data_IF_374127179028
#
_entry.id   IF_374127179028
#
_cell.length_a   1.000
_cell.length_b   1.000
_cell.length_c   1.000
_cell.angle_alpha   90.00
_cell.angle_beta   90.00
_cell.angle_gamma   90.00
#
_symmetry.space_group_name_H-M   'P 1'
#
loop_
_entity.id
_entity.type
_entity.pdbx_description
1 polymer ?
#
# COMPACT_ATOMS: atom_id res chain seq x y z
N UNK A 1 9.11 -15.57 34.49
CA UNK A 1 8.94 -14.28 34.40
C UNK A 1 10.36 -13.71 33.24
N UNK A 2 10.37 -13.90 32.39
CA UNK A 2 9.75 -13.34 31.48
C UNK A 2 10.98 -12.03 30.73
N UNK A 3 12.32 -12.01 31.04
CA UNK A 3 13.29 -11.29 30.47
C UNK A 3 14.43 -12.08 28.67
N UNK A 4 14.11 -13.51 29.17
CA UNK A 4 15.32 -14.44 28.15
C UNK A 4 14.89 -14.49 27.11
N UNK A 5 12.77 -14.34 26.97
CA UNK A 5 12.23 -14.16 25.63
C UNK A 5 12.35 -13.17 24.88
N UNK A 6 12.78 -11.69 25.46
CA UNK A 6 12.80 -10.27 24.69
C UNK A 6 13.82 -10.55 23.78
N UNK A 7 14.71 -11.42 23.91
CA UNK A 7 16.28 -10.95 23.36
C UNK A 7 16.57 -11.68 21.93
N UNK A 8 15.78 -12.74 21.95
CA UNK A 8 15.93 -14.23 20.94
C UNK A 8 15.24 -13.76 19.53
N UNK A 9 14.40 -12.84 19.90
CA UNK A 9 13.79 -12.24 18.34
C UNK A 9 14.73 -10.91 18.43
N UNK A 10 15.84 -10.50 18.45
CA UNK A 10 16.48 -9.32 17.92
C UNK A 10 17.91 -9.63 17.14
N UNK A 11 18.00 -10.81 16.72
CA UNK A 11 19.35 -11.42 16.08
C UNK A 11 18.81 -12.69 15.15
N UNK A 12 17.66 -12.55 14.20
CA UNK A 12 17.60 -13.66 13.59
C UNK A 12 16.50 -12.93 12.21
N UNK A 13 17.08 -11.58 11.78
CA UNK A 13 16.29 -11.41 11.01
C UNK A 13 17.81 -10.34 10.21
N UNK A 14 18.80 -11.22 9.80
CA UNK A 14 19.71 -10.44 9.20
C UNK A 14 19.30 -11.87 7.97
N UNK A 15 19.86 -11.13 6.85
CA UNK A 15 19.29 -11.88 5.32
C UNK A 15 18.25 -12.20 5.42
N UNK A 16 16.88 -12.02 5.39
CA UNK A 16 15.92 -12.35 4.49
C UNK A 16 15.41 -11.18 3.42
N UNK A 17 15.06 -11.49 2.39
CA UNK A 17 14.61 -10.50 1.09
C UNK A 17 13.49 -9.89 1.91
N UNK A 18 13.75 -8.45 1.44
CA UNK A 18 12.67 -7.29 2.05
C UNK A 18 10.82 -8.45 1.52
N UNK A 19 10.21 -8.73 2.55
CA UNK A 19 9.12 -9.04 2.25
C UNK A 19 8.55 -7.62 3.00
N UNK A 20 7.85 -7.00 1.64
CA UNK A 20 7.08 -5.44 1.79
C UNK A 20 5.88 -5.78 2.08
N UNK A 21 5.96 -5.26 3.68
CA UNK A 21 4.41 -5.57 4.54
C UNK A 21 3.44 -4.45 4.03
N UNK A 22 2.77 -4.99 3.08
CA UNK A 22 1.61 -4.08 2.41
C UNK A 22 0.17 -5.03 2.95
N UNK A 23 -0.60 -3.82 3.87
CA UNK A 23 -1.86 -4.00 3.87
C UNK A 23 -2.51 -4.19 2.65
N UNK A 24 -3.46 -5.28 2.81
CA UNK A 24 -4.31 -5.57 0.97
C UNK A 24 -5.49 -4.80 1.45
N UNK A 25 -6.02 -4.02 0.65
CA UNK A 25 -7.58 -3.44 0.67
C UNK A 25 -8.06 -3.78 -0.30
N UNK A 26 -9.52 -4.48 0.03
CA UNK A 26 -10.14 -5.13 -1.20
C UNK A 26 -10.92 -4.41 -1.96
N UNK A 27 -11.38 -4.48 -2.92
CA UNK A 27 -12.56 -3.47 -3.94
C UNK A 27 -13.68 -3.35 -3.14
N UNK A 28 -13.97 -4.61 -2.65
CA UNK A 28 -15.46 -4.14 -1.42
C UNK A 28 -15.47 -3.42 -0.49
N UNK A 29 -13.66 -3.21 0.00
CA UNK A 29 -13.72 -1.87 1.12
C UNK A 29 -13.61 -0.67 0.61
N UNK A 30 -12.99 -0.68 -0.31
CA UNK A 30 -12.63 0.83 -1.23
C UNK A 30 -13.68 1.48 -1.89
N UNK A 31 -14.01 0.65 -2.06
CA UNK A 31 -15.60 0.81 -3.83
C UNK A 31 -14.67 0.74 -4.89
N UNK A 32 -13.35 0.85 -4.90
CA UNK A 32 -12.68 1.28 -6.04
C UNK A 32 -12.36 -0.43 -7.23
N UNK A 33 -12.37 -0.52 -8.39
CA UNK A 33 -12.62 -1.50 -9.36
C UNK A 33 -11.63 -2.27 -9.27
N UNK A 34 -10.60 -1.86 -8.32
CA UNK A 34 -9.34 -3.25 -8.01
C UNK A 34 -8.96 -3.28 -6.55
N UNK A 35 -8.09 -4.01 -6.19
CA UNK A 35 -7.58 -4.53 -5.12
C UNK A 35 -6.11 -3.32 -4.97
N UNK A 36 -6.13 -2.53 -3.70
CA UNK A 36 -4.92 -1.80 -3.54
C UNK A 36 -3.90 -2.26 -2.74
N UNK A 37 -2.90 -2.10 -2.04
CA UNK A 37 -2.03 -2.37 -1.33
C UNK A 37 -1.25 -0.84 -0.93
N UNK A 38 -1.23 -0.52 0.55
CA UNK A 38 -0.72 0.42 1.19
C UNK A 38 0.33 -0.03 2.46
N UNK A 39 1.26 0.41 2.34
CA UNK A 39 2.69 0.37 3.31
C UNK A 39 2.18 1.03 4.82
N UNK A 40 1.71 0.26 5.91
CA UNK A 40 1.49 0.55 7.02
C UNK A 40 2.78 0.20 8.08
N UNK A 41 3.66 -0.18 7.12
CA UNK A 41 5.24 -0.49 8.29
C UNK A 41 6.08 0.75 7.83
N UNK A 42 6.00 1.59 6.74
CA UNK A 42 7.04 3.02 6.65
C UNK A 42 7.90 2.35 5.84
N UNK A 43 8.17 0.65 5.12
CA UNK A 43 8.43 0.00 4.02
C UNK A 43 9.71 1.37 3.87
N UNK A 44 8.82 2.08 2.58
CA UNK A 44 9.19 2.74 1.31
C UNK A 44 10.70 3.66 1.87
N UNK A 45 10.73 4.03 3.28
CA UNK A 45 11.52 4.93 4.28
C UNK A 45 12.70 3.92 4.15
N UNK A 46 13.00 3.29 4.84
CA UNK A 46 13.88 1.56 4.94
C UNK A 46 14.68 1.03 3.72
N UNK A 47 13.61 1.21 2.78
CA UNK A 47 13.84 1.23 1.47
C UNK A 47 14.44 1.85 0.41
N UNK A 48 14.55 3.06 0.45
CA UNK A 48 14.64 4.59 -0.10
C UNK A 48 14.23 4.65 -0.79
N UNK A 49 12.71 4.24 -0.89
CA UNK A 49 11.79 4.52 -2.10
C UNK A 49 10.83 5.94 -1.80
N UNK A 50 10.46 5.97 -3.00
CA UNK A 50 8.97 7.21 -2.72
C UNK A 50 8.35 6.37 -2.54
N UNK A 51 7.05 6.88 -0.95
CA UNK A 51 6.01 6.55 -0.84
C UNK A 51 5.15 6.50 -2.30
N UNK A 52 4.12 5.28 -2.22
CA UNK A 52 3.40 4.91 -3.10
C UNK A 52 2.32 4.06 -2.52
N UNK A 53 1.34 3.69 -3.39
CA UNK A 53 0.19 2.37 -2.98
C UNK A 53 0.74 1.59 -4.12
N UNK A 54 0.37 0.20 -4.33
CA UNK A 54 -0.08 -0.77 -5.61
C UNK A 54 -1.16 -1.01 -5.59
N UNK A 55 -1.44 -1.24 -6.90
CA UNK A 55 -2.48 -1.70 -7.36
C UNK A 55 -2.42 -3.09 -8.28
N UNK A 56 -3.32 -3.68 -8.09
CA UNK A 56 -3.66 -4.84 -8.43
C UNK A 56 -4.05 -4.45 -10.12
N UNK A 57 -3.10 -5.22 -11.24
CA UNK A 57 -2.67 -5.04 -12.63
C UNK A 57 -4.44 -5.54 -13.30
N UNK A 58 -5.26 -6.48 -12.72
CA UNK A 58 -6.46 -6.02 -13.41
C UNK A 58 -7.87 -5.98 -12.29
N UNK A 59 -8.79 -6.99 -12.45
CA UNK A 59 -9.49 -6.57 -11.58
C UNK A 59 -10.51 -7.90 -10.74
N UNK A 60 -9.56 -8.95 -10.65
CA UNK A 60 -9.78 -10.13 -9.85
C UNK A 60 -10.04 -9.83 -8.80
N UNK A 61 -10.96 -10.60 -7.95
CA UNK A 61 -11.13 -10.33 -6.43
C UNK A 61 -10.23 -10.87 -5.65
N UNK A 62 -9.51 -11.78 -5.76
CA UNK A 62 -8.20 -11.96 -5.03
C UNK A 62 -7.33 -11.37 -5.22
N UNK A 63 -6.07 -11.44 -4.22
CA UNK A 63 -4.49 -10.47 -4.41
C UNK A 63 -4.10 -11.21 -5.40
N UNK A 64 -3.41 -10.34 -6.10
CA UNK A 64 -2.56 -11.11 -7.06
C UNK A 64 -0.66 -10.22 -6.42
N UNK A 65 -0.25 -11.02 -5.89
CA UNK A 65 1.38 -10.50 -5.51
C UNK A 65 2.57 -10.06 -6.56
N UNK A 66 2.14 -10.94 -7.40
CA UNK A 66 2.74 -11.03 -9.02
C UNK A 66 2.29 -9.49 -9.61
N UNK A 67 1.18 -8.91 -9.65
CA UNK A 67 0.91 -8.34 -10.75
C UNK A 67 0.40 -7.09 -9.99
N UNK A 68 1.54 -6.08 -9.33
CA UNK A 68 0.90 -4.99 -8.78
C UNK A 68 1.93 -3.80 -9.69
N UNK A 69 1.26 -2.77 -9.14
CA UNK A 69 1.78 -1.33 -10.32
C UNK A 69 1.69 -0.48 -9.44
N UNK A 70 3.20 -0.02 -9.43
CA UNK A 70 2.86 1.25 -8.15
C UNK A 70 2.34 2.52 -8.75
N UNK A 71 2.03 3.12 -7.65
CA UNK A 71 1.56 4.65 -7.94
C UNK A 71 2.04 5.62 -7.00
N UNK A 72 2.67 6.81 -7.31
CA UNK A 72 3.04 7.92 -6.63
C UNK A 72 1.35 8.09 -5.57
N UNK A 73 1.57 9.03 -4.43
CA UNK A 73 1.08 8.99 -3.28
C UNK A 73 1.39 11.32 -3.83
N UNK A 74 0.80 11.58 -4.56
CA UNK A 74 0.65 13.09 -4.90
C UNK A 74 -0.42 13.69 -5.19
N UNK A 75 -0.55 15.31 -4.97
CA UNK A 75 -1.41 16.15 -5.75
C UNK A 75 -1.96 15.56 -7.35
N UNK A 76 -1.38 14.65 -8.21
CA UNK A 76 -1.16 14.13 -9.22
C UNK A 76 -0.76 12.98 -9.55
N UNK A 77 -1.44 11.42 -9.06
CA UNK A 77 -0.96 10.24 -9.15
C UNK A 77 -0.68 9.64 -10.26
N UNK A 78 0.65 9.46 -10.55
CA UNK A 78 1.29 8.78 -11.67
C UNK A 78 1.80 7.34 -11.34
N UNK A 79 1.36 6.37 -12.41
CA UNK A 79 2.11 4.84 -12.49
C UNK A 79 3.99 5.02 -12.21
N UNK A 80 4.31 4.58 -11.49
CA UNK A 80 5.97 4.52 -11.22
C UNK A 80 6.79 3.62 -11.92
N UNK A 81 6.44 3.19 -13.23
CA UNK A 81 6.74 2.24 -13.71
C UNK A 81 6.14 2.61 -15.76
N UNK A 82 7.27 2.04 -16.33
CA UNK A 82 6.81 2.23 -17.84
C UNK A 82 6.62 0.62 -18.29
N UNK A 83 5.20 0.91 -19.20
CA UNK A 83 4.83 0.26 -19.79
C UNK A 83 3.96 -1.08 -18.94
N UNK A 84 3.53 -1.24 -17.51
CA UNK A 84 3.04 -1.94 -16.90
C UNK A 84 2.37 -2.50 -18.01
N UNK A 85 2.97 -3.97 -17.39
CA UNK A 85 1.23 -5.22 -18.38
C UNK A 85 0.69 -5.25 -17.29
N UNK A 86 -1.01 -4.09 -17.46
CA UNK A 86 -2.06 -4.11 -16.83
C UNK A 86 -3.12 -4.37 -17.72
N UNK A 87 -4.58 -4.55 -16.91
CA UNK A 87 -5.64 -5.10 -17.95
C UNK A 87 -7.10 -3.67 -17.19
N UNK A 88 -6.23 -2.71 -17.08
CA UNK A 88 -7.12 -1.46 -16.21
C UNK A 88 -7.51 -1.02 -17.42
N UNK A 89 -8.83 0.10 -17.56
CA UNK A 89 -9.15 0.89 -18.31
C UNK A 89 -8.74 2.27 -17.90
N UNK A 90 -8.24 3.48 -18.97
CA UNK A 90 -8.20 4.94 -18.10
C UNK A 90 -9.18 5.14 -17.16
N UNK A 91 -10.45 4.63 -17.02
CA UNK A 91 -11.14 4.98 -16.34
C UNK A 91 -11.30 4.35 -14.54
N UNK A 92 -10.94 2.60 -15.10
CA UNK A 92 -10.17 2.32 -13.60
C UNK A 92 -9.23 2.92 -13.23
N UNK A 93 -8.22 3.65 -13.63
CA UNK A 93 -7.00 4.00 -12.84
C UNK A 93 -7.12 5.58 -12.56
N UNK A 94 -8.40 6.35 -13.31
CA UNK A 94 -8.79 8.14 -12.51
C UNK A 94 -9.76 7.43 -11.21
N UNK A 95 -10.50 6.47 -11.46
CA UNK A 95 -11.15 6.17 -9.99
C UNK A 95 -10.02 5.58 -8.79
N UNK A 96 -8.72 5.36 -9.10
CA UNK A 96 -7.55 5.18 -7.93
C UNK A 96 -7.08 6.60 -7.96
N UNK A 97 -6.57 7.06 -9.02
CA UNK A 97 -6.46 8.70 -9.07
C UNK A 97 -7.14 9.76 -8.09
N UNK A 98 -8.44 9.37 -8.25
CA UNK A 98 -9.28 9.98 -7.39
C UNK A 98 -9.34 9.64 -5.74
N UNK A 99 -9.17 8.55 -5.54
CA UNK A 99 -9.27 7.58 -4.20
C UNK A 99 -7.53 8.25 -3.35
N UNK A 100 -6.77 8.19 -4.17
CA UNK A 100 -5.61 8.86 -3.58
C UNK A 100 -5.31 10.34 -3.55
N UNK A 101 -5.75 11.26 -4.27
CA UNK A 101 -6.28 12.59 -3.88
C UNK A 101 -6.72 13.00 -2.92
N UNK A 102 -8.22 12.46 -2.73
CA UNK A 102 -8.76 12.60 -1.43
C UNK A 102 -8.65 11.92 -0.26
N UNK A 103 -7.18 10.81 -0.10
CA UNK A 103 -6.80 10.55 1.09
C UNK A 103 -5.44 10.93 1.38
N UNK A 104 -4.79 11.64 0.56
CA UNK A 104 -3.25 11.28 0.68
C UNK A 104 -2.78 12.10 1.60
N UNK A 105 -3.26 12.41 2.63
CA UNK A 105 -2.77 12.61 3.77
C UNK A 105 -3.03 11.60 4.72
N UNK A 106 -3.83 11.42 4.68
CA UNK A 106 -3.96 9.69 5.50
C UNK A 106 -3.19 8.49 4.96
N UNK A 107 -2.96 8.17 3.83
CA UNK A 107 -1.52 7.49 2.94
C UNK A 107 -0.51 7.23 3.30
N UNK A 108 -0.11 9.17 3.43
CA UNK A 108 1.48 9.23 4.46
C UNK A 108 1.50 8.81 5.49
N UNK A 109 0.59 9.51 6.30
CA UNK A 109 0.11 9.15 7.49
C UNK A 109 0.55 7.68 8.22
N UNK A 110 -0.17 6.94 7.60
CA UNK A 110 -0.18 5.66 7.83
C UNK A 110 1.04 4.77 7.45
N UNK A 111 2.38 5.42 6.55
CA UNK A 111 3.59 4.78 6.50
C UNK A 111 4.64 5.77 7.07
N UNK A 112 4.15 6.55 8.24
CA UNK A 112 4.76 7.30 8.73
C UNK A 112 4.98 8.04 10.38
N UNK A 113 3.46 7.77 10.55
CA UNK A 113 2.84 7.61 12.27
C UNK A 113 3.08 6.50 12.75
N UNK A 114 3.85 6.00 14.01
CA UNK A 114 3.86 4.76 14.65
C UNK A 114 2.24 4.81 15.80
N UNK A 115 1.47 5.65 15.79
CA UNK A 115 0.31 5.82 16.31
C UNK A 115 -0.90 5.63 15.42
N UNK A 116 -0.90 5.57 13.97
CA UNK A 116 -1.95 5.42 12.58
C UNK A 116 -1.58 4.44 12.37
N UNK A 117 -2.16 3.25 12.30
CA UNK A 117 -2.35 1.83 11.41
C UNK A 117 -3.54 2.07 10.43
N UNK A 118 -3.48 0.76 9.97
CA UNK A 118 -4.63 -0.18 9.18
C UNK A 118 -6.22 0.63 9.42
N UNK A 119 -6.40 -0.05 10.93
CA UNK A 119 -7.49 -0.16 11.37
C UNK A 119 -7.88 1.59 11.16
N UNK A 120 -7.63 2.36 11.91
CA UNK A 120 -7.40 4.00 11.80
C UNK A 120 -7.25 4.72 10.53
N UNK A 121 -6.22 4.49 9.55
CA UNK A 121 -7.08 4.69 7.93
C UNK A 121 -8.09 3.95 7.47
N UNK A 122 -8.72 3.16 7.83
CA UNK A 122 -9.78 2.24 7.03
C UNK A 122 -11.65 3.34 7.67
N UNK A 123 -10.85 3.51 8.81
CA UNK A 123 -12.62 4.44 9.52
C UNK A 123 -12.10 5.93 8.98
N UNK A 124 -11.17 6.10 8.59
CA UNK A 124 -11.18 8.22 8.45
C UNK A 124 -10.78 7.92 6.52
N UNK A 125 -10.91 7.04 5.93
CA UNK A 125 -10.91 7.59 4.35
C UNK A 125 -11.96 7.74 3.66
N UNK A 126 -12.04 8.50 2.88
CA UNK A 126 -12.73 8.98 1.88
C UNK A 126 -13.26 7.96 0.79
N UNK A 127 -14.41 7.31 0.54
CA UNK A 127 -14.67 6.35 -0.37
C UNK A 127 -14.96 7.29 -1.79
N UNK A 128 -14.93 6.28 -2.72
CA UNK A 128 -14.93 7.30 -4.04
C UNK A 128 -16.49 7.37 -4.17
#
# INVERSE_FOLDING_TARGET
MEIYYYIKNQVALQNTKCWQTYSSLRKKRTGLPVNIYVDDSGTWKKMRHANRIKIQCNKGDHPNAHGMIPMSIDDNPRILVDNPKMELSAADINAVKKFVIANKDLLIRLGSDDNFDIVDFTGAMVLP
#
